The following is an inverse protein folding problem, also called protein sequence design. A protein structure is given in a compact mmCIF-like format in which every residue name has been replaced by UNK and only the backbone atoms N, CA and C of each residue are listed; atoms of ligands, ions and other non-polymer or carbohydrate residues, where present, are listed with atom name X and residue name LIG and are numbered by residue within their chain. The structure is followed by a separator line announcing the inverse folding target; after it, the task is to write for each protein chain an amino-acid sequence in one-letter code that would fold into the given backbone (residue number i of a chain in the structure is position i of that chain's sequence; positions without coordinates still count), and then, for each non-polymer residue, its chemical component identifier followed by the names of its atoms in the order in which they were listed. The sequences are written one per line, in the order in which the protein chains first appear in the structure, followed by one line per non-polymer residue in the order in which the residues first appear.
data_IF_052550090913
#
_entry.id   IF_052550090913
#
_cell.length_a   1.000
_cell.length_b   1.000
_cell.length_c   1.000
_cell.angle_alpha   90.00
_cell.angle_beta   90.00
_cell.angle_gamma   90.00
#
_symmetry.space_group_name_H-M   'P 1'
#
loop_
_entity.id
_entity.type
_entity.pdbx_description
1 polymer ?
#
# COMPACT_ATOMS: atom_id res chain seq x y z
N UNK A 1 14.61 -35.44 10.33
CA UNK A 1 15.15 -33.91 10.42
C UNK A 1 15.07 -33.39 9.02
N UNK A 2 13.86 -32.73 8.54
CA UNK A 2 13.39 -31.97 7.39
C UNK A 2 14.05 -30.78 7.80
N UNK A 3 14.95 -29.77 7.18
CA UNK A 3 14.97 -28.53 7.10
C UNK A 3 14.04 -27.83 6.21
N UNK A 4 13.80 -26.80 7.32
CA UNK A 4 12.87 -26.09 6.49
C UNK A 4 13.09 -24.83 5.82
N UNK A 5 12.73 -24.84 4.54
CA UNK A 5 13.44 -24.09 2.99
C UNK A 5 12.63 -22.54 4.08
N UNK A 6 13.90 -21.71 4.44
CA UNK A 6 13.20 -20.49 5.19
C UNK A 6 13.01 -19.77 3.09
N UNK A 7 11.85 -19.46 2.90
CA UNK A 7 11.75 -18.74 1.80
C UNK A 7 12.81 -17.13 2.05
N UNK A 8 13.57 -17.16 0.92
CA UNK A 8 14.56 -15.13 1.27
C UNK A 8 13.12 -14.93 1.25
N UNK A 9 13.53 -13.84 2.29
CA UNK A 9 12.74 -12.56 2.36
C UNK A 9 13.26 -11.66 0.64
N UNK A 10 12.36 -11.77 0.21
CA UNK A 10 12.69 -10.81 -1.27
C UNK A 10 12.18 -9.41 -0.34
N UNK A 11 14.06 -8.30 -0.88
CA UNK A 11 13.64 -7.32 -0.61
C UNK A 11 13.07 -6.41 -1.95
N UNK A 12 11.64 -6.43 -1.83
CA UNK A 12 10.83 -5.55 -3.26
C UNK A 12 11.28 -4.21 -2.36
N UNK A 13 11.66 -3.36 -3.69
CA UNK A 13 11.87 -2.04 -3.51
C UNK A 13 10.46 -1.37 -3.70
N UNK A 14 10.11 -0.29 -2.73
CA UNK A 14 9.64 0.17 -1.87
C UNK A 14 9.38 2.16 -2.95
N UNK A 15 8.43 1.89 -3.84
CA UNK A 15 8.56 2.94 -4.69
C UNK A 15 8.26 4.06 -3.94
N UNK A 16 7.05 4.47 -2.89
CA UNK A 16 6.37 5.38 -2.11
C UNK A 16 8.16 5.53 -1.20
N UNK A 17 8.65 4.79 -0.92
CA UNK A 17 9.37 5.50 -0.07
C UNK A 17 10.72 6.35 -0.55
N UNK A 18 10.63 5.61 -1.67
CA UNK A 18 11.84 6.09 -2.24
C UNK A 18 11.41 7.93 -2.85
N UNK A 19 10.47 8.17 -3.67
CA UNK A 19 9.88 9.11 -3.69
C UNK A 19 9.75 9.92 -3.01
N UNK A 20 9.44 9.94 -1.20
CA UNK A 20 9.44 10.81 -0.49
C UNK A 20 11.21 10.64 0.18
N UNK A 21 12.06 10.12 -0.21
CA UNK A 21 13.49 10.67 0.20
C UNK A 21 13.96 11.15 -0.90
N UNK A 22 13.20 11.37 -2.26
CA UNK A 22 13.59 12.23 -3.57
C UNK A 22 12.88 13.67 -2.99
N UNK A 23 12.27 13.93 -2.35
CA UNK A 23 11.27 14.98 -2.06
C UNK A 23 10.70 15.26 -3.10
N UNK A 24 9.90 14.23 -4.07
CA UNK A 24 9.26 14.18 -4.93
C UNK A 24 7.54 14.75 -4.05
N UNK A 25 6.91 15.47 -4.56
CA UNK A 25 5.17 15.56 -4.06
C UNK A 25 4.42 14.29 -4.25
N UNK A 26 4.06 13.74 -3.25
CA UNK A 26 3.25 12.66 -3.35
C UNK A 26 1.87 12.81 -3.26
N UNK A 27 0.74 13.33 -4.25
CA UNK A 27 -0.83 12.96 -4.09
C UNK A 27 -1.10 11.93 -3.95
N UNK A 28 -2.17 11.83 -2.38
CA UNK A 28 -3.15 10.64 -2.21
C UNK A 28 -4.54 10.72 -1.96
N UNK A 29 -4.91 9.39 -1.93
CA UNK A 29 -6.41 9.30 -1.40
C UNK A 29 -6.53 8.52 -0.05
N UNK A 30 -7.62 9.04 0.84
CA UNK A 30 -8.05 8.31 2.21
C UNK A 30 -9.51 7.69 1.79
N UNK A 31 -8.73 6.00 1.94
CA UNK A 31 -9.70 5.41 1.84
C UNK A 31 -10.60 4.62 3.03
N UNK A 32 -11.62 5.59 3.45
CA UNK A 32 -12.15 5.08 4.51
C UNK A 32 -13.71 4.50 4.44
N UNK A 33 -13.96 3.54 3.16
CA UNK A 33 -15.06 2.89 2.66
C UNK A 33 -15.47 1.13 2.79
N UNK A 34 -14.34 1.10 3.77
CA UNK A 34 -14.29 -0.60 4.01
C UNK A 34 -14.65 -1.42 2.55
N UNK A 35 -14.97 -1.54 1.32
CA UNK A 35 -14.92 -2.02 -0.06
C UNK A 35 -14.10 -2.51 -0.90
N UNK A 36 -13.54 -3.37 -1.07
CA UNK A 36 -12.96 -3.85 -2.27
C UNK A 36 -12.46 -3.33 -3.77
N UNK A 37 -14.11 -3.23 -3.85
CA UNK A 37 -14.21 -2.76 -5.05
C UNK A 37 -14.24 -1.35 -5.12
N UNK A 38 -14.34 -0.65 -4.59
CA UNK A 38 -13.63 0.89 -4.31
C UNK A 38 -11.96 1.12 -4.44
N UNK A 39 -11.71 0.00 -3.36
CA UNK A 39 -10.12 0.50 -3.54
C UNK A 39 -9.79 -0.05 -4.93
N UNK A 40 -10.05 -0.88 -5.52
CA UNK A 40 -9.37 -1.11 -6.84
C UNK A 40 -9.36 -0.21 -7.45
N UNK A 41 -11.18 0.89 -8.06
CA UNK A 41 -11.30 1.91 -8.67
C UNK A 41 -10.21 2.78 -8.89
N UNK A 42 -9.94 3.29 -7.19
CA UNK A 42 -9.22 4.12 -6.27
C UNK A 42 -7.59 3.84 -6.92
N UNK A 43 -6.83 2.55 -6.86
CA UNK A 43 -5.90 1.96 -7.62
C UNK A 43 -5.65 2.96 -9.18
N UNK A 44 -6.50 3.00 -9.69
CA UNK A 44 -6.50 3.60 -11.10
C UNK A 44 -6.60 5.26 -11.27
N UNK A 45 -7.24 5.85 -10.25
CA UNK A 45 -7.76 7.17 -10.44
C UNK A 45 -6.36 8.28 -10.54
N UNK A 46 -5.03 7.37 -10.45
CA UNK A 46 -3.65 8.26 -10.76
C UNK A 46 -3.49 8.65 -9.45
N UNK A 47 -3.54 8.17 -8.17
CA UNK A 47 -3.05 8.84 -6.89
C UNK A 47 -1.56 8.18 -6.75
N UNK A 48 -0.60 8.79 -6.26
CA UNK A 48 0.56 8.16 -5.84
C UNK A 48 0.86 6.87 -4.68
N UNK A 49 -0.36 7.32 -3.91
CA UNK A 49 -0.43 6.50 -2.77
C UNK A 49 -1.49 6.40 -1.87
N UNK A 50 -2.48 5.30 -1.54
CA UNK A 50 -3.79 5.13 -0.95
C UNK A 50 -3.50 4.97 0.50
N UNK A 51 -4.26 5.90 1.34
CA UNK A 51 -4.33 5.18 2.49
C UNK A 51 -5.69 4.32 3.15
N UNK A 52 -5.46 3.70 3.27
CA UNK A 52 -6.30 2.27 3.83
C UNK A 52 -6.39 2.36 5.29
N UNK A 53 -7.33 2.92 6.07
CA UNK A 53 -7.78 3.55 7.27
C UNK A 53 -8.52 2.53 8.13
N UNK A 54 -7.58 1.92 9.00
CA UNK A 54 -7.71 0.11 9.79
C UNK A 54 -8.17 1.01 11.23
N UNK A 55 -8.17 2.61 11.20
CA UNK A 55 -8.15 3.07 12.58
C UNK A 55 -9.40 3.61 12.83
N UNK A 56 -9.95 4.74 11.86
CA UNK A 56 -11.45 4.87 12.43
C UNK A 56 -12.73 4.58 11.23
N UNK A 57 -12.25 3.83 9.70
CA UNK A 57 -12.95 2.93 9.28
C UNK A 57 -13.15 1.85 9.41
N UNK A 58 -14.22 0.94 9.01
CA UNK A 58 -14.86 0.11 9.34
C UNK A 58 -13.92 -1.25 8.68
N UNK A 59 -12.24 -1.20 8.30
CA UNK A 59 -11.61 -1.79 7.81
C UNK A 59 -11.21 -2.81 8.64
N UNK A 60 -10.64 -4.07 8.83
CA UNK A 60 -10.22 -4.99 9.50
C UNK A 60 -9.07 -5.42 9.09
#
# INVERSE_FOLDING_TARGET
MTNAMQTPALNRPNSFKAALAAKQRQIGFWLAMSDPYLAEVSATAGFDWLLIDSEHAPND
#
